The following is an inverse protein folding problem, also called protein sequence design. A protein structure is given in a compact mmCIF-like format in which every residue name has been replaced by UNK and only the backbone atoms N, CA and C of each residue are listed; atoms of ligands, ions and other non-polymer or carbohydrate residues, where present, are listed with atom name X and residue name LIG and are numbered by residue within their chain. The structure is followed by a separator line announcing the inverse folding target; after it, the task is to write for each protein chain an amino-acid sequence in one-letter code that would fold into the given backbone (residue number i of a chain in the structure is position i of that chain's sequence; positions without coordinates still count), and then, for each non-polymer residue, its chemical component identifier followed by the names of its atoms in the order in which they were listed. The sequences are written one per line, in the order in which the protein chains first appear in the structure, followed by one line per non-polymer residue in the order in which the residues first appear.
data_IF_249108428058
#
_entry.id   IF_249108428058
#
_cell.length_a   1.000
_cell.length_b   1.000
_cell.length_c   1.000
_cell.angle_alpha   90.00
_cell.angle_beta   90.00
_cell.angle_gamma   90.00
#
_symmetry.space_group_name_H-M   'P 1'
#
loop_
_entity.id
_entity.type
_entity.pdbx_description
1 polymer ?
#
# COMPACT_ATOMS: atom_id res chain seq x y z
N UNK A 1 -8.89 23.70 -19.31
CA UNK A 1 -8.01 24.58 -17.79
C UNK A 1 -6.87 23.69 -18.16
N UNK A 2 -6.46 22.66 -18.88
CA UNK A 2 -5.22 21.85 -19.26
C UNK A 2 -3.78 23.01 -20.04
N UNK A 3 -4.71 23.90 -20.88
CA UNK A 3 -3.52 24.92 -21.48
C UNK A 3 -2.72 26.21 -20.64
N UNK A 4 -3.81 26.71 -19.31
CA UNK A 4 -3.23 27.33 -18.44
C UNK A 4 -2.62 27.30 -17.87
N UNK A 5 -2.34 25.73 -17.54
CA UNK A 5 -1.45 25.06 -16.89
C UNK A 5 -0.07 24.80 -17.71
N UNK A 6 -0.16 24.25 -18.76
CA UNK A 6 0.99 24.12 -19.94
C UNK A 6 2.05 25.89 -20.28
N UNK A 7 0.59 26.84 -20.31
CA UNK A 7 1.47 28.10 -19.88
C UNK A 7 1.28 28.80 -18.91
N UNK A 8 1.44 28.03 -17.80
CA UNK A 8 1.60 28.63 -16.40
C UNK A 8 1.07 30.01 -16.25
N UNK A 9 -0.23 29.73 -17.01
CA UNK A 9 -1.30 31.42 -16.67
C UNK A 9 -2.02 30.90 -15.35
N UNK A 10 -2.22 32.21 -14.75
CA UNK A 10 -3.08 31.91 -13.75
C UNK A 10 -2.76 30.89 -12.56
N UNK A 11 -1.76 30.45 -12.55
CA UNK A 11 -1.29 29.26 -11.40
C UNK A 11 -0.91 30.14 -10.14
N UNK A 12 -1.70 30.03 -9.19
CA UNK A 12 -1.58 30.66 -7.68
C UNK A 12 -1.18 29.85 -6.53
N UNK A 13 -0.66 28.58 -6.98
CA UNK A 13 0.50 28.14 -6.26
C UNK A 13 1.54 26.86 -6.78
N UNK A 14 2.50 26.60 -6.15
CA UNK A 14 3.69 25.84 -6.66
C UNK A 14 4.09 24.95 -6.10
N UNK A 15 3.78 23.67 -6.36
CA UNK A 15 4.02 22.31 -5.79
C UNK A 15 5.27 21.91 -5.89
N UNK A 16 6.42 21.93 -4.27
CA UNK A 16 7.34 21.08 -4.75
C UNK A 16 7.68 19.51 -4.09
N UNK A 17 7.88 18.92 -4.98
CA UNK A 17 8.37 17.54 -4.38
C UNK A 17 9.56 17.31 -4.57
N UNK A 18 10.41 16.71 -3.49
CA UNK A 18 11.82 17.24 -4.11
C UNK A 18 12.37 17.77 -4.74
N UNK A 19 13.13 17.23 -6.15
CA UNK A 19 13.75 18.49 -7.49
C UNK A 19 12.74 18.93 -8.17
N UNK A 20 10.99 18.49 -8.16
CA UNK A 20 10.17 18.87 -9.46
C UNK A 20 9.14 19.86 -8.80
N UNK A 21 9.42 20.89 -9.48
CA UNK A 21 8.43 22.03 -9.03
C UNK A 21 7.24 22.37 -9.93
N UNK A 22 5.92 21.79 -9.34
CA UNK A 22 4.84 21.66 -10.16
C UNK A 22 4.25 23.15 -10.05
N UNK A 23 3.97 23.94 -11.07
CA UNK A 23 2.94 24.78 -10.63
C UNK A 23 1.70 24.52 -10.69
N UNK A 24 0.75 24.26 -10.43
CA UNK A 24 -0.78 24.71 -10.53
C UNK A 24 -1.89 25.58 -10.11
N UNK A 25 -3.08 25.31 -9.98
CA UNK A 25 -4.23 26.16 -9.49
C UNK A 25 -5.39 25.53 -8.16
N UNK A 26 -4.98 25.89 -6.98
CA UNK A 26 -5.44 25.84 -5.90
C UNK A 26 -6.86 25.25 -6.51
N UNK A 27 -7.65 26.21 -6.61
CA UNK A 27 -8.91 25.98 -7.19
C UNK A 27 -9.38 24.49 -7.76
N UNK A 28 -8.26 24.03 -8.84
CA UNK A 28 -8.51 22.85 -9.59
C UNK A 28 -8.10 21.53 -8.82
N UNK A 29 -7.02 21.85 -7.53
CA UNK A 29 -6.93 21.02 -6.61
C UNK A 29 -7.85 20.76 -5.95
N UNK A 30 -8.20 21.86 -5.15
CA UNK A 30 -9.22 21.54 -4.22
C UNK A 30 -10.42 21.01 -4.70
N UNK A 31 -11.09 20.74 -6.28
CA UNK A 31 -12.11 20.30 -6.48
C UNK A 31 -11.59 18.54 -6.40
N UNK A 32 -10.68 18.43 -7.14
CA UNK A 32 -10.72 17.21 -6.60
C UNK A 32 -10.13 16.34 -5.46
N UNK A 33 -9.71 17.23 -4.23
CA UNK A 33 -8.34 16.67 -3.02
C UNK A 33 -9.16 17.01 -1.94
N UNK A 34 -9.55 16.34 -1.16
CA UNK A 34 -10.05 17.37 -0.06
C UNK A 34 -9.10 17.61 0.94
N UNK A 35 -7.84 17.07 0.76
CA UNK A 35 -6.74 17.58 1.51
C UNK A 35 -5.92 18.79 1.18
N UNK A 36 -6.34 19.09 -0.64
CA UNK A 36 -5.78 20.60 -1.05
C UNK A 36 -6.81 21.23 -0.48
N UNK A 37 -8.40 21.01 -0.87
CA UNK A 37 -9.00 22.02 -0.27
C UNK A 37 -9.16 22.45 1.34
N UNK A 38 -8.92 21.26 2.42
CA UNK A 38 -8.61 21.92 3.34
C UNK A 38 -7.13 22.72 3.79
N UNK A 39 -6.49 22.28 3.14
CA UNK A 39 -4.97 23.35 2.91
C UNK A 39 -5.18 24.54 2.56
N UNK A 40 -6.07 24.90 1.72
CA UNK A 40 -6.23 26.03 0.58
C UNK A 40 -7.35 27.24 1.45
N UNK A 41 -8.18 26.10 2.29
CA UNK A 41 -9.62 26.93 2.68
C UNK A 41 -9.34 27.78 4.32
N UNK A 42 -8.21 26.82 5.04
CA UNK A 42 -8.36 26.59 6.52
C UNK A 42 -7.36 28.17 6.83
N UNK A 43 -7.42 29.14 7.50
CA UNK A 43 -6.37 29.56 8.17
C UNK A 43 -5.14 29.43 8.28
N UNK A 44 -4.49 28.68 8.27
CA UNK A 44 -3.27 27.87 8.15
C UNK A 44 -2.06 28.22 7.24
N UNK A 45 -0.97 28.56 7.95
CA UNK A 45 -0.07 29.14 7.29
C UNK A 45 0.15 29.37 5.44
N UNK A 46 0.28 27.86 5.53
CA UNK A 46 0.39 27.59 4.00
C UNK A 46 -0.79 27.87 2.98
N UNK A 47 -1.85 28.26 3.64
CA UNK A 47 -2.98 28.82 3.24
C UNK A 47 -2.60 30.32 2.19
N UNK A 48 -1.72 30.63 2.77
CA UNK A 48 -1.00 32.26 2.37
C UNK A 48 -0.10 32.06 1.37
N UNK A 49 0.77 30.42 1.10
CA UNK A 49 1.99 30.35 0.61
C UNK A 49 1.88 29.95 -0.61
N UNK A 50 2.45 30.85 -1.66
CA UNK A 50 3.23 30.43 -2.96
C UNK A 50 3.35 29.27 -3.25
N UNK A 51 4.40 28.84 -2.21
CA UNK A 51 5.00 27.79 -2.61
C UNK A 51 4.99 26.12 -1.36
N UNK A 52 4.45 25.05 -1.78
CA UNK A 52 3.92 24.31 -0.82
C UNK A 52 4.90 23.14 -0.95
N UNK A 53 5.43 22.88 -0.07
CA UNK A 53 7.09 21.42 -0.08
C UNK A 53 5.43 20.05 -0.14
N UNK A 54 5.81 19.53 -0.69
CA UNK A 54 4.89 17.88 -0.24
C UNK A 54 6.52 16.81 0.37
N UNK A 55 6.12 17.12 1.33
CA UNK A 55 7.28 15.72 1.74
C UNK A 55 6.58 14.47 1.91
N UNK A 56 7.70 12.93 1.36
CA UNK A 56 7.02 11.74 2.48
C UNK A 56 6.42 11.55 0.20
N UNK A 57 6.37 12.56 -0.71
CA UNK A 57 5.52 12.12 -1.93
C UNK A 57 6.53 11.87 -3.44
N UNK A 58 6.40 10.75 -3.98
CA UNK A 58 7.45 10.64 -5.01
C UNK A 58 6.80 11.68 -6.34
N UNK A 59 7.74 12.71 -6.91
CA UNK A 59 8.06 13.82 -7.54
C UNK A 59 7.06 13.55 -9.18
N UNK A 60 7.31 12.24 -9.36
CA UNK A 60 6.33 11.63 -10.74
C UNK A 60 5.27 11.44 -10.20
N UNK A 61 4.90 10.38 -9.27
CA UNK A 61 3.60 10.51 -8.71
C UNK A 61 2.82 11.67 -8.57
N UNK A 62 3.59 12.51 -7.81
CA UNK A 62 2.40 14.22 -7.35
C UNK A 62 2.00 14.48 -8.96
N UNK A 63 2.84 14.57 -10.07
CA UNK A 63 2.78 15.41 -11.05
C UNK A 63 1.84 14.43 -12.00
N UNK A 64 2.03 13.37 -11.74
CA UNK A 64 1.01 12.26 -12.69
C UNK A 64 -0.51 12.98 -12.03
N UNK A 65 -0.74 12.70 -10.64
CA UNK A 65 -1.82 13.17 -9.95
C UNK A 65 -2.34 14.77 -10.19
N UNK A 66 -1.31 15.93 -10.17
CA UNK A 66 -1.85 16.50 -10.78
C UNK A 66 -2.36 17.14 -11.90
N UNK A 67 -1.59 16.35 -13.25
CA UNK A 67 -2.31 16.07 -14.37
C UNK A 67 -3.44 15.59 -14.54
N UNK A 68 -4.14 14.41 -13.99
CA UNK A 68 -4.98 13.72 -13.47
C UNK A 68 -5.96 14.80 -12.84
N UNK A 69 -6.00 15.95 -12.34
CA UNK A 69 -6.67 16.87 -11.77
C UNK A 69 -7.24 17.73 -12.58
N UNK A 70 -6.26 17.84 -14.07
CA UNK A 70 -7.08 18.84 -15.31
C UNK A 70 -7.34 18.04 -16.65
N UNK A 71 -7.06 16.73 -16.77
CA UNK A 71 -7.46 15.64 -17.76
C UNK A 71 -8.74 14.76 -17.23
N UNK A 72 -8.56 14.21 -16.13
CA UNK A 72 -9.79 13.13 -15.83
C UNK A 72 -8.69 12.20 -16.70
N UNK A 73 -7.48 12.19 -17.05
CA UNK A 73 -7.11 10.77 -17.36
C UNK A 73 -5.29 10.41 -16.48
N UNK A 74 -5.52 9.06 -16.16
CA UNK A 74 -4.64 8.38 -15.23
C UNK A 74 -3.92 7.56 -15.87
N UNK A 75 -2.77 7.45 -16.34
CA UNK A 75 -1.74 6.30 -16.81
C UNK A 75 -1.70 5.10 -15.73
N UNK A 76 -1.98 3.85 -15.67
CA UNK A 76 -1.85 3.28 -14.31
C UNK A 76 -0.33 2.58 -15.40
N UNK A 77 0.83 2.38 -14.23
CA UNK A 77 1.57 0.86 -14.61
C UNK A 77 2.39 0.59 -13.16
N UNK A 78 2.18 -0.45 -13.51
CA UNK A 78 3.06 -1.63 -12.48
C UNK A 78 3.94 -1.35 -11.50
N UNK A 79 4.94 -0.52 -11.90
CA UNK A 79 6.68 0.11 -11.63
C UNK A 79 6.39 1.34 -10.77
N UNK A 80 4.61 2.13 -10.95
CA UNK A 80 4.10 3.10 -10.36
C UNK A 80 3.36 3.30 -9.91
N UNK A 81 2.53 2.09 -9.50
CA UNK A 81 1.43 1.95 -8.82
C UNK A 81 1.30 2.68 -7.42
N UNK A 82 2.29 1.57 -7.01
CA UNK A 82 1.96 1.62 -5.50
C UNK A 82 2.72 3.11 -4.95
N UNK A 83 3.64 4.07 -5.81
CA UNK A 83 4.02 5.44 -5.24
C UNK A 83 3.14 5.85 -5.77
N UNK A 84 2.00 5.88 -6.40
CA UNK A 84 0.88 6.44 -7.17
C UNK A 84 0.03 6.21 -6.03
N UNK A 85 -0.28 5.44 -5.70
CA UNK A 85 -1.52 4.81 -4.82
C UNK A 85 -1.31 5.13 -3.09
N UNK A 86 -0.18 5.48 -2.90
CA UNK A 86 0.59 6.40 -1.84
C UNK A 86 0.43 7.76 -1.32
N UNK A 87 0.43 8.25 -2.99
CA UNK A 87 0.22 10.08 -3.32
C UNK A 87 -1.18 10.01 -3.10
N UNK A 88 -1.79 9.47 -3.26
CA UNK A 88 -3.63 9.56 -3.99
C UNK A 88 -4.02 9.58 -2.31
N UNK A 89 -3.29 8.03 -1.81
CA UNK A 89 -3.77 8.42 0.45
C UNK A 89 -3.78 9.32 0.85
N UNK A 90 -2.26 9.88 0.54
CA UNK A 90 -1.97 11.23 1.23
C UNK A 90 -2.51 12.91 0.81
N UNK A 91 -2.72 12.54 0.09
CA UNK A 91 -4.04 13.64 -0.75
C UNK A 91 -5.13 13.31 -0.66
N UNK A 92 -5.28 12.42 -0.34
CA UNK A 92 -7.27 12.26 -0.26
C UNK A 92 -8.03 12.23 -1.64
N UNK A 93 -7.11 11.68 -2.53
CA UNK A 93 -7.53 11.38 -3.90
C UNK A 93 -8.89 10.14 -4.14
N UNK A 94 -9.93 10.08 -3.12
CA UNK A 94 -10.86 8.67 -3.48
C UNK A 94 -11.07 7.58 -4.79
N UNK A 95 -11.16 8.94 -5.85
CA UNK A 95 -11.36 8.51 -6.93
C UNK A 95 -10.24 7.50 -7.97
N UNK A 96 -8.82 8.33 -7.44
CA UNK A 96 -7.25 7.27 -7.34
C UNK A 96 -7.53 6.34 -6.62
N UNK A 97 -7.20 6.57 -5.63
CA UNK A 97 -7.27 5.36 -4.72
C UNK A 97 -8.09 4.20 -4.94
N UNK A 98 -9.62 4.29 -5.60
CA UNK A 98 -10.29 3.43 -5.97
C UNK A 98 -9.84 2.59 -7.33
N UNK A 99 -9.42 3.50 -8.87
CA UNK A 99 -8.54 2.62 -9.11
C UNK A 99 -7.40 2.39 -9.21
N UNK A 100 -6.26 2.68 -7.92
CA UNK A 100 -5.48 2.06 -8.28
C UNK A 100 -5.82 0.55 -7.64
N UNK A 101 -6.62 0.93 -6.27
CA UNK A 101 -6.63 -0.51 -5.55
C UNK A 101 -7.30 -1.62 -6.28
N UNK A 102 -7.96 -1.33 -7.06
CA UNK A 102 -9.05 -2.21 -7.73
C UNK A 102 -7.67 -2.98 -9.20
N UNK A 103 -6.69 -1.89 -9.45
CA UNK A 103 -5.50 -2.19 -10.27
C UNK A 103 -4.62 -3.54 -9.66
N UNK A 104 -4.28 -2.87 -8.17
CA UNK A 104 -3.57 -3.92 -7.39
C UNK A 104 -4.38 -5.39 -7.21
N UNK A 105 -5.73 -5.06 -7.15
CA UNK A 105 -6.66 -6.39 -6.84
C UNK A 105 -6.58 -7.58 -8.12
N UNK A 106 -6.47 -6.84 -9.22
CA UNK A 106 -6.38 -7.71 -10.44
C UNK A 106 -5.13 -8.25 -10.79
N UNK A 107 -3.90 -8.08 -9.85
CA UNK A 107 -2.82 -8.31 -10.19
C UNK A 107 -2.39 -9.14 -8.95
N UNK A 108 -3.09 -9.57 -8.10
CA UNK A 108 -2.90 -10.35 -6.48
C UNK A 108 -2.63 -11.72 -7.57
N UNK A 109 -1.48 -12.46 -6.69
CA UNK A 109 -0.97 -13.36 -7.37
C UNK A 109 0.09 -13.86 -5.71
N UNK A 110 0.09 -15.59 -5.99
CA UNK A 110 0.57 -16.12 -4.61
C UNK A 110 1.90 -15.53 -4.43
N UNK A 111 2.39 -15.22 -5.28
CA UNK A 111 4.02 -14.99 -4.73
C UNK A 111 4.13 -12.76 -4.57
N UNK A 112 2.94 -12.21 -4.75
CA UNK A 112 3.09 -10.51 -4.68
C UNK A 112 2.55 -9.86 -3.40
N UNK A 113 1.06 -11.05 -3.15
CA UNK A 113 0.05 -10.78 -2.11
C UNK A 113 0.54 -10.19 -0.86
N UNK A 114 1.74 -10.73 -0.34
CA UNK A 114 1.94 -10.74 1.08
C UNK A 114 2.27 -9.21 0.88
N UNK A 115 3.18 -8.42 0.01
CA UNK A 115 3.78 -7.20 0.04
C UNK A 115 2.19 -6.58 -0.31
N UNK A 116 1.29 -6.70 -1.21
CA UNK A 116 0.03 -6.06 -1.50
C UNK A 116 -0.60 -5.63 -0.17
N UNK A 117 -0.32 -7.04 0.82
CA UNK A 117 -1.00 -6.89 2.06
C UNK A 117 -0.62 -5.89 2.88
N UNK A 118 0.88 -6.04 3.09
CA UNK A 118 1.66 -5.29 4.03
C UNK A 118 1.54 -3.64 3.58
N UNK A 119 1.64 -3.37 1.86
CA UNK A 119 1.44 -1.65 1.01
C UNK A 119 -0.18 -1.79 1.75
N UNK A 120 -1.37 -2.09 1.86
CA UNK A 120 -2.32 -1.71 2.11
C UNK A 120 -2.58 -1.39 3.50
N UNK A 121 -1.89 -2.20 4.54
CA UNK A 121 -1.69 -1.99 5.91
C UNK A 121 -1.22 -0.99 6.16
N UNK A 122 -0.02 -0.57 5.53
CA UNK A 122 0.48 0.96 5.07
C UNK A 122 0.08 2.23 4.68
N UNK A 123 -0.83 1.91 3.88
CA UNK A 123 -1.44 3.18 3.18
C UNK A 123 -2.84 3.48 4.55
N UNK A 124 -3.13 2.53 4.78
CA UNK A 124 -4.89 2.37 5.82
C UNK A 124 -5.68 2.27 4.57
N UNK A 125 -5.23 1.59 3.24
CA UNK A 125 -6.13 0.97 2.33
C UNK A 125 -7.48 0.21 2.77
N UNK A 126 -8.46 0.11 3.92
CA UNK A 126 -8.59 -0.86 4.31
C UNK A 126 -8.89 -2.24 3.01
N UNK A 127 -9.87 -1.58 1.87
CA UNK A 127 -10.53 -2.50 1.18
C UNK A 127 -9.40 -3.13 0.17
N UNK A 128 -7.90 -2.61 -0.11
CA UNK A 128 -7.28 -3.35 -0.35
C UNK A 128 -6.91 -4.77 0.21
N UNK A 129 -6.29 -4.20 1.94
CA UNK A 129 -6.48 -5.02 3.00
C UNK A 129 -6.93 -6.19 2.87
N UNK A 130 -8.36 -6.00 2.79
CA UNK A 130 -9.45 -7.18 3.13
C UNK A 130 -9.05 -8.02 2.15
N UNK A 131 -9.11 -7.32 0.79
CA UNK A 131 -9.08 -8.46 -0.48
C UNK A 131 -8.08 -9.15 -0.72
N UNK A 132 -6.70 -8.35 -0.22
CA UNK A 132 -5.88 -9.23 0.31
C UNK A 132 -5.15 -10.53 0.99
N UNK A 133 -5.73 -10.09 2.00
CA UNK A 133 -5.74 -11.04 3.22
C UNK A 133 -6.86 -11.72 2.78
N UNK A 134 -7.86 -11.73 2.58
CA UNK A 134 -8.96 -13.15 1.67
C UNK A 134 -8.12 -13.85 0.79
N UNK A 135 -7.23 -13.16 -0.04
CA UNK A 135 -6.65 -13.58 -1.18
C UNK A 135 -5.40 -14.93 -0.47
N UNK A 136 -4.71 -14.13 0.69
CA UNK A 136 -3.86 -14.78 0.74
C UNK A 136 -4.49 -16.35 1.63
N UNK A 137 -5.14 -15.84 2.64
CA UNK A 137 -5.90 -17.11 3.28
C UNK A 137 -6.17 -18.09 2.67
N UNK A 138 -7.65 -17.77 1.52
CA UNK A 138 -7.71 -18.67 0.26
C UNK A 138 -6.70 -19.89 -0.51
N UNK A 139 -5.22 -19.12 -0.87
CA UNK A 139 -4.09 -19.56 -1.70
C UNK A 139 -2.92 -19.43 -0.47
N UNK A 140 -2.69 -19.76 1.11
CA UNK A 140 -2.24 -19.78 1.63
C UNK A 140 -0.72 -20.97 1.42
N UNK A 141 -1.24 -22.09 0.83
CA UNK A 141 -0.52 -23.40 0.49
C UNK A 141 0.45 -22.90 -0.23
N UNK A 142 -0.06 -21.82 -2.05
CA UNK A 142 1.28 -21.30 -2.72
C UNK A 142 1.91 -20.40 -2.00
N UNK A 143 0.91 -19.33 -1.34
CA UNK A 143 2.09 -18.30 -0.71
C UNK A 143 3.38 -19.07 0.25
N UNK A 144 2.59 -20.01 0.98
CA UNK A 144 4.11 -20.08 1.65
C UNK A 144 5.39 -20.91 0.68
N UNK A 145 5.11 -21.16 -0.38
CA UNK A 145 6.07 -21.75 -1.08
C UNK A 145 6.88 -20.48 -1.69
N UNK A 146 6.51 -19.03 -1.42
CA UNK A 146 6.87 -17.84 -2.25
C UNK A 146 8.33 -17.64 -1.37
N UNK A 147 8.97 -17.14 -1.72
CA UNK A 147 10.52 -16.21 -1.43
C UNK A 147 9.65 -14.74 -0.51
N UNK A 148 8.72 -14.47 -0.99
CA UNK A 148 8.08 -13.41 0.22
C UNK A 148 7.53 -13.25 1.29
N UNK A 149 6.98 -14.77 1.79
CA UNK A 149 6.87 -15.57 2.92
C UNK A 149 8.32 -15.80 3.95
N UNK A 150 9.19 -16.14 3.38
CA UNK A 150 10.47 -16.69 3.94
C UNK A 150 11.17 -14.86 4.69
N UNK A 151 10.42 -13.73 3.93
CA UNK A 151 11.27 -12.41 4.08
C UNK A 151 10.11 -11.58 5.62
N UNK A 152 8.93 -12.39 5.37
CA UNK A 152 8.21 -12.04 6.67
C UNK A 152 8.76 -11.84 7.82
N UNK A 153 8.51 -10.32 8.64
CA UNK A 153 8.89 -10.16 10.35
C UNK A 153 7.82 -11.05 11.19
N UNK A 154 8.40 -11.89 12.01
CA UNK A 154 7.87 -12.50 13.00
C UNK A 154 6.16 -12.11 13.34
N UNK A 155 6.09 -10.35 13.54
CA UNK A 155 4.85 -10.22 13.65
C UNK A 155 4.04 -10.40 12.78
N UNK A 156 4.30 -10.40 11.39
CA UNK A 156 3.36 -10.85 10.09
C UNK A 156 2.95 -12.00 10.18
N UNK A 157 4.03 -12.88 10.12
CA UNK A 157 3.53 -14.19 10.78
C UNK A 157 2.94 -14.47 11.60
N UNK A 158 2.94 -14.03 12.67
CA UNK A 158 1.92 -14.53 14.43
C UNK A 158 0.88 -14.11 13.77
N UNK A 159 0.82 -13.20 13.12
CA UNK A 159 -0.80 -12.35 12.77
C UNK A 159 -1.52 -13.56 11.91
N UNK A 160 -0.75 -13.73 10.78
CA UNK A 160 -1.00 -14.83 9.93
C UNK A 160 -1.35 -16.20 10.20
N UNK A 161 -0.74 -16.88 11.31
CA UNK A 161 -0.70 -18.50 11.97
C UNK A 161 -1.97 -18.49 12.95
N UNK A 162 -2.04 -17.20 13.66
CA UNK A 162 -3.49 -17.01 14.58
C UNK A 162 -4.50 -16.74 13.91
N UNK A 163 -4.48 -17.02 12.47
CA UNK A 163 -6.12 -16.69 11.86
C UNK A 163 -6.28 -18.15 11.82
N UNK A 164 -7.93 -17.84 12.20
CA UNK A 164 -8.60 -19.13 11.96
C UNK A 164 -9.08 -19.35 10.89
N UNK A 165 -8.80 -18.23 9.76
CA UNK A 165 -9.35 -18.30 8.07
C UNK A 165 -8.84 -19.07 7.32
N UNK A 166 -7.28 -19.31 7.90
CA UNK A 166 -6.20 -19.74 7.08
C UNK A 166 -7.01 -21.37 6.37
N UNK A 167 -7.03 -21.40 5.19
CA UNK A 167 -7.44 -22.37 4.16
C UNK A 167 -6.26 -23.33 3.85
N UNK A 168 -6.06 -24.27 4.94
CA UNK A 168 -5.06 -25.39 4.94
C UNK A 168 -5.42 -26.76 5.41
N UNK A 169 -5.32 -27.68 4.89
CA UNK A 169 -5.40 -29.31 4.54
C UNK A 169 -5.75 -29.85 6.13
N UNK A 170 -3.79 -29.04 6.64
CA UNK A 170 -3.94 -29.99 8.19
C UNK A 170 -3.19 -28.61 8.64
N UNK A 171 -3.12 -28.78 10.17
CA UNK A 171 -1.85 -28.55 10.93
C UNK A 171 -0.47 -28.80 10.56
N UNK A 172 -0.58 -29.53 9.82
CA UNK A 172 1.05 -30.13 9.45
C UNK A 172 1.92 -29.06 8.84
N UNK A 173 0.73 -28.81 7.77
CA UNK A 173 1.09 -27.90 6.53
C UNK A 173 1.32 -26.25 7.57
N UNK A 174 0.38 -25.65 8.35
CA UNK A 174 1.29 -24.80 9.15
C UNK A 174 2.30 -25.02 10.02
N UNK A 175 2.83 -26.25 10.59
CA UNK A 175 4.06 -26.30 10.96
C UNK A 175 5.24 -26.44 10.22
N UNK A 176 4.58 -27.48 9.05
CA UNK A 176 5.80 -27.09 8.11
C UNK A 176 6.26 -25.55 7.60
N UNK A 177 5.31 -25.00 7.00
CA UNK A 177 5.33 -23.43 6.83
C UNK A 177 6.33 -22.47 8.03
N UNK A 178 6.13 -22.97 9.39
CA UNK A 178 6.43 -22.04 10.23
C UNK A 178 8.20 -22.38 10.29
N UNK A 179 8.77 -24.04 9.98
CA UNK A 179 9.73 -24.73 10.03
C UNK A 179 10.62 -24.18 8.73
N UNK A 180 10.23 -23.92 7.68
CA UNK A 180 10.61 -23.30 6.36
C UNK A 180 11.07 -21.27 7.14
N UNK A 181 10.27 -21.02 7.33
CA UNK A 181 10.62 -19.48 7.94
C UNK A 181 11.36 -19.72 8.93
N UNK A 182 11.66 -20.55 9.66
CA UNK A 182 12.68 -20.36 10.92
C UNK A 182 14.11 -20.83 10.07
N UNK A 183 13.85 -21.85 9.42
CA UNK A 183 15.08 -22.89 8.28
C UNK A 183 15.89 -21.26 7.57
N UNK A 184 14.79 -20.45 7.15
CA UNK A 184 15.57 -19.38 6.54
C UNK A 184 16.76 -18.29 7.02
N UNK A 185 16.10 -18.42 8.70
CA UNK A 185 17.19 -17.55 9.64
C UNK A 185 16.96 -17.47 10.98
N UNK A 186 17.70 -19.15 11.28
CA UNK A 186 17.94 -19.89 12.22
C UNK A 186 17.96 -19.06 13.30
N UNK A 187 19.43 -18.26 13.27
CA UNK A 187 20.03 -17.40 14.59
C UNK A 187 18.79 -16.53 14.77
N UNK A 188 18.28 -15.16 13.94
CA UNK A 188 17.46 -14.58 14.63
C UNK A 188 15.74 -14.90 14.80
N UNK A 189 15.69 -16.16 13.99
CA UNK A 189 13.88 -16.70 14.31
C UNK A 189 14.03 -17.69 15.63
N UNK A 190 14.85 -18.38 16.07
CA UNK A 190 14.78 -19.34 17.30
C UNK A 190 13.93 -18.74 18.57
N UNK A 191 14.31 -17.33 18.70
CA UNK A 191 13.92 -16.79 19.66
C UNK A 191 12.02 -16.26 19.48
N UNK A 192 11.82 -16.45 17.98
CA UNK A 192 10.30 -15.93 18.14
C UNK A 192 9.39 -17.34 17.44
N UNK A 193 10.28 -18.67 16.88
CA UNK A 193 9.98 -19.97 17.15
C UNK A 193 8.82 -20.73 18.45
N UNK A 194 9.04 -20.29 19.81
CA UNK A 194 8.90 -21.01 20.74
C UNK A 194 7.69 -19.98 21.41
N UNK A 195 7.59 -18.38 20.75
CA UNK A 195 5.95 -18.00 20.63
C UNK A 195 5.39 -18.61 19.75
N UNK A 196 5.76 -18.49 18.73
CA UNK A 196 5.30 -19.17 17.57
C UNK A 196 4.42 -20.58 17.77
N UNK A 197 5.06 -21.42 17.89
CA UNK A 197 4.96 -22.78 18.25
C UNK A 197 3.82 -22.92 19.28
N UNK A 198 2.89 -22.07 19.93
CA UNK A 198 2.31 -22.13 20.37
C UNK A 198 0.85 -21.45 20.55
N UNK A 199 0.99 -20.63 19.07
CA UNK A 199 -0.42 -20.31 18.10
C UNK A 199 -0.67 -21.85 17.26
N UNK A 200 0.23 -22.70 17.05
CA UNK A 200 -0.16 -23.61 16.67
C UNK A 200 -0.43 -24.78 17.50
N UNK A 201 -1.82 -25.34 16.84
CA UNK A 201 -2.57 -26.75 17.71
C UNK A 201 -2.07 -27.99 17.43
N UNK A 202 -1.03 -28.39 18.70
CA UNK A 202 -0.06 -29.03 18.16
C UNK A 202 -0.78 -30.67 18.72
N UNK A 203 -2.12 -30.37 19.24
CA UNK A 203 -3.11 -31.97 19.28
C UNK A 203 -3.40 -32.10 18.72
N UNK A 204 -3.77 -31.35 17.16
CA UNK A 204 -4.53 -31.67 16.01
C UNK A 204 -3.47 -32.10 14.83
N UNK A 205 -2.05 -31.93 15.22
CA UNK A 205 -1.19 -32.71 14.46
C UNK A 205 -1.43 -34.35 14.16
N UNK A 206 -1.14 -35.41 13.16
CA UNK A 206 -1.14 -36.74 13.25
C UNK A 206 -0.34 -37.48 14.43
N UNK A 207 -0.32 -38.47 15.31
CA UNK A 207 0.68 -39.21 15.68
C UNK A 207 1.26 -39.89 14.66
N UNK A 208 2.51 -39.56 14.93
CA UNK A 208 3.48 -40.62 13.95
C UNK A 208 3.28 -41.94 14.88
#
# INVERSE_FOLDING_TARGET
MENYLKEKQLCDVLLIAGHLRIPAHRLVLSAVSDYFAAMFTNDVLEAKQKEVKMEGIDPNALNSLVQYAYTGILQLKEDTIESLLAAACLLQLTQVIEVCSNFLIKQLHPSNCLGILSFGDAQGCTKLLNVAYRYTMEHFIEVIQNQEFLLLPANEISKLLCSDDINVPDEETIFHALMLWVGHDVQARQQDLAMLLSYIRLPLLPPQ
#
